data_IF_096491957552
#
_entry.id   IF_096491957552
#
_cell.length_a   1.000
_cell.length_b   1.000
_cell.length_c   1.000
_cell.angle_alpha   90.00
_cell.angle_beta   90.00
_cell.angle_gamma   90.00
#
_symmetry.space_group_name_H-M   'P 1'
#
loop_
_entity.id
_entity.type
_entity.pdbx_description
1 polymer ?
#
# COMPACT_ATOMS: atom_id res chain seq x y z
N UNK A 1 9.51 -16.80 -2.79
CA UNK A 1 10.23 -16.08 -1.48
C UNK A 1 9.44 -14.87 -1.51
N UNK A 2 9.24 -14.35 -0.42
CA UNK A 2 8.22 -12.91 0.51
C UNK A 2 8.84 -12.22 -0.35
N UNK A 3 8.14 -11.05 -0.62
CA UNK A 3 8.57 -9.63 -1.12
C UNK A 3 9.79 -9.11 0.09
N UNK A 4 10.79 -8.00 -0.31
CA UNK A 4 11.53 -7.62 0.47
C UNK A 4 11.07 -5.92 0.51
N UNK A 5 11.74 -5.23 1.61
CA UNK A 5 11.42 -3.94 2.22
C UNK A 5 12.03 -3.14 1.10
N UNK A 6 12.43 -3.63 -0.08
CA UNK A 6 13.02 -2.45 -1.05
C UNK A 6 12.36 -2.88 -2.26
N UNK A 7 11.65 -4.11 -2.77
CA UNK A 7 10.48 -4.51 -3.52
C UNK A 7 9.31 -3.46 -3.08
N UNK A 8 9.31 -3.48 -1.78
CA UNK A 8 7.47 -2.49 -1.60
C UNK A 8 7.80 -1.49 -1.54
N UNK A 9 9.11 -0.58 -1.33
CA UNK A 9 9.35 0.64 -1.56
C UNK A 9 9.46 0.90 -3.30
N UNK A 10 10.36 0.38 -3.68
CA UNK A 10 9.75 0.52 -5.39
C UNK A 10 8.67 0.11 -5.93
N UNK A 11 7.26 -0.57 -5.44
CA UNK A 11 6.55 -0.35 -5.58
C UNK A 11 5.73 0.81 -5.61
N UNK A 12 5.57 1.13 -4.19
CA UNK A 12 5.51 2.28 -4.01
C UNK A 12 5.77 3.35 -4.30
N UNK A 13 6.86 3.63 -4.53
CA UNK A 13 7.71 4.35 -5.56
C UNK A 13 7.29 4.30 -7.27
N UNK A 14 6.83 3.61 -7.48
CA UNK A 14 6.26 3.56 -9.05
C UNK A 14 4.99 3.87 -9.10
N UNK A 15 4.29 4.20 -8.41
CA UNK A 15 3.17 4.64 -7.88
C UNK A 15 2.84 5.91 -8.21
N UNK A 16 4.20 6.44 -8.24
CA UNK A 16 4.15 7.98 -8.48
C UNK A 16 4.23 8.06 -10.01
N UNK A 17 4.65 7.15 -10.50
CA UNK A 17 4.89 7.39 -12.35
C UNK A 17 3.20 7.58 -12.78
N UNK A 18 3.48 8.57 -13.87
CA UNK A 18 2.08 8.67 -14.66
C UNK A 18 2.28 7.43 -16.00
N UNK A 19 3.27 6.60 -15.93
CA UNK A 19 2.97 5.82 -17.18
C UNK A 19 1.86 5.02 -17.28
N UNK A 20 0.84 4.64 -16.18
CA UNK A 20 -0.20 4.02 -16.51
C UNK A 20 -1.59 4.35 -16.74
N UNK A 21 -2.20 4.58 -17.57
CA UNK A 21 -3.73 4.77 -17.71
C UNK A 21 -4.66 3.81 -16.52
N UNK A 22 -5.37 5.18 -16.00
CA UNK A 22 -6.37 4.99 -14.92
C UNK A 22 -7.29 3.63 -15.75
N UNK A 23 -7.55 2.75 -15.17
CA UNK A 23 -8.56 1.34 -15.08
C UNK A 23 -8.01 0.22 -14.85
N UNK A 24 -8.98 -0.40 -14.88
CA UNK A 24 -8.64 -1.65 -15.24
C UNK A 24 -8.07 -2.61 -16.19
N UNK A 25 -6.58 -3.90 -16.07
CA UNK A 25 -6.12 -3.86 -17.67
C UNK A 25 -6.63 -5.40 -17.48
N UNK A 26 -7.09 -5.72 -18.87
CA UNK A 26 -7.82 -6.96 -19.22
C UNK A 26 -6.59 -7.99 -19.11
N UNK A 27 -6.57 -9.04 -19.39
CA UNK A 27 -5.72 -10.16 -19.10
C UNK A 27 -4.92 -10.72 -20.47
N UNK A 28 -3.89 -10.60 -20.21
CA UNK A 28 -2.46 -10.88 -21.29
C UNK A 28 -2.33 -9.11 -21.93
N UNK A 29 -2.95 -8.20 -21.63
CA UNK A 29 -2.69 -6.56 -21.54
C UNK A 29 -2.53 -5.26 -20.45
N UNK A 30 -1.92 -6.56 -19.57
CA UNK A 30 -1.40 -5.72 -18.55
C UNK A 30 0.07 -5.06 -18.65
N UNK A 31 0.27 -3.87 -18.31
CA UNK A 31 1.79 -3.30 -18.24
C UNK A 31 2.68 -4.12 -16.95
N UNK A 32 4.26 -4.51 -17.76
CA UNK A 32 4.71 -5.58 -16.64
C UNK A 32 5.32 -4.21 -16.26
N UNK A 33 5.94 -3.95 -14.90
CA UNK A 33 6.51 -3.51 -14.26
C UNK A 33 7.76 -4.08 -13.53
N UNK A 34 9.00 -4.03 -14.42
CA UNK A 34 10.33 -4.77 -13.54
C UNK A 34 10.78 -4.00 -12.57
N UNK A 35 11.42 -4.95 -11.56
CA UNK A 35 12.12 -4.18 -10.17
C UNK A 35 12.77 -5.41 -9.54
N UNK A 36 14.09 -5.02 -9.76
CA UNK A 36 15.08 -6.04 -8.64
C UNK A 36 15.12 -7.35 -9.41
N UNK A 37 14.50 -7.73 -10.69
CA UNK A 37 14.32 -8.59 -11.60
C UNK A 37 13.32 -9.53 -11.28
N UNK A 38 12.33 -9.01 -10.70
CA UNK A 38 11.14 -9.12 -10.52
C UNK A 38 10.19 -8.40 -11.61
N UNK A 39 9.11 -9.20 -11.58
CA UNK A 39 8.07 -8.64 -13.08
C UNK A 39 6.71 -8.93 -12.49
N UNK A 40 6.11 -7.74 -11.93
CA UNK A 40 4.96 -7.25 -11.50
C UNK A 40 3.93 -6.46 -12.72
N UNK A 41 2.88 -7.10 -13.31
CA UNK A 41 1.79 -7.36 -13.84
C UNK A 41 0.38 -5.95 -13.03
N UNK A 42 0.70 -4.80 -13.47
CA UNK A 42 -0.45 -4.08 -13.25
C UNK A 42 -1.87 -4.25 -13.56
N UNK A 43 -2.57 -4.72 -12.06
CA UNK A 43 -4.06 -5.57 -12.68
C UNK A 43 -5.04 -3.88 -12.72
N UNK A 44 -4.72 -2.84 -12.34
CA UNK A 44 -5.46 -2.15 -11.99
C UNK A 44 -4.76 -0.77 -11.38
N UNK A 45 -4.72 0.62 -12.25
CA UNK A 45 -4.43 1.59 -11.88
C UNK A 45 -5.72 2.95 -11.70
N UNK A 46 -5.79 3.53 -10.20
CA UNK A 46 -6.93 4.46 -10.19
C UNK A 46 -6.15 5.65 -10.03
N UNK A 47 -6.93 6.70 -10.59
CA UNK A 47 -6.65 7.94 -10.09
C UNK A 47 -8.09 8.71 -9.77
N UNK A 48 -8.50 9.32 -8.71
CA UNK A 48 -9.55 9.80 -8.60
C UNK A 48 -9.02 11.46 -8.71
N UNK A 49 -9.58 12.34 -9.64
CA UNK A 49 -9.04 13.46 -10.04
C UNK A 49 -9.85 14.66 -8.79
N UNK A 50 -10.84 14.34 -8.56
CA UNK A 50 -11.65 14.95 -7.09
C UNK A 50 -11.06 14.89 -5.73
N UNK A 51 -10.46 14.05 -5.50
CA UNK A 51 -9.75 14.02 -4.07
C UNK A 51 -8.24 13.92 -4.33
N UNK A 52 -7.83 13.62 -5.59
CA UNK A 52 -6.19 13.29 -5.62
C UNK A 52 -5.93 12.00 -5.17
N UNK A 53 -6.76 11.31 -4.42
CA UNK A 53 -6.31 10.00 -4.72
C UNK A 53 -5.77 9.19 -6.08
N UNK A 54 -4.59 8.33 -5.23
CA UNK A 54 -4.08 7.50 -6.88
C UNK A 54 -3.47 6.14 -5.99
N UNK A 55 -3.39 4.84 -6.95
CA UNK A 55 -2.67 3.64 -6.43
C UNK A 55 -3.01 2.14 -7.27
N UNK A 56 -1.90 1.84 -7.21
CA UNK A 56 -2.30 0.89 -7.92
C UNK A 56 -1.95 -0.81 -7.19
N UNK A 57 -2.83 -1.41 -8.34
CA UNK A 57 -2.93 -3.08 -7.92
C UNK A 57 -1.48 -3.84 -8.90
N UNK A 58 -0.74 -4.40 -8.27
CA UNK A 58 0.11 -5.36 -8.73
C UNK A 58 -0.07 -6.39 -8.39
N UNK A 59 0.29 -7.60 -9.59
CA UNK A 59 0.57 -9.02 -8.75
C UNK A 59 1.68 -9.30 -10.20
N UNK A 60 2.62 -10.10 -8.60
CA UNK A 60 4.52 -10.21 -8.62
C UNK A 60 3.94 -11.52 -9.84
N UNK A 61 4.91 -12.12 -10.78
CA UNK A 61 4.40 -13.32 -11.85
C UNK A 61 5.11 -14.21 -11.58
N UNK A 62 6.61 -14.60 -10.40
CA UNK A 62 6.98 -15.92 -10.19
C UNK A 62 6.08 -16.50 -8.89
N UNK A 63 5.37 -15.59 -8.05
CA UNK A 63 4.63 -16.18 -6.49
C UNK A 63 3.33 -16.20 -6.89
N UNK A 64 2.65 -15.45 -7.65
CA UNK A 64 1.68 -14.79 -7.55
C UNK A 64 1.09 -13.76 -6.64
N UNK A 65 1.73 -12.89 -6.04
CA UNK A 65 1.24 -12.27 -4.58
C UNK A 65 0.49 -11.26 -5.09
N UNK A 66 -0.69 -10.52 -4.92
CA UNK A 66 -1.06 -9.43 -5.13
C UNK A 66 -0.78 -8.64 -4.24
N UNK A 67 0.24 -7.17 -4.47
CA UNK A 67 0.52 -6.11 -3.51
C UNK A 67 -0.19 -5.07 -4.34
N UNK A 68 -0.63 -4.25 -2.99
CA UNK A 68 -1.40 -3.14 -3.56
C UNK A 68 -0.96 -1.85 -2.62
N UNK A 69 -0.56 -0.62 -3.85
CA UNK A 69 0.40 0.36 -3.64
C UNK A 69 -0.03 1.40 -3.24
N UNK A 70 -0.24 2.34 -2.27
CA UNK A 70 -1.19 3.85 -1.95
C UNK A 70 -0.01 4.85 -2.32
N UNK A 71 -0.59 5.92 -3.51
CA UNK A 71 0.40 6.58 -3.44
C UNK A 71 -0.14 7.96 -3.06
N UNK A 72 1.00 8.60 -2.00
CA UNK A 72 1.25 9.83 -1.52
C UNK A 72 0.81 11.23 -2.06
N UNK A 73 -0.01 11.74 -1.68
CA UNK A 73 0.01 13.27 -2.35
C UNK A 73 1.27 13.94 -2.41
N UNK A 74 2.05 14.60 -3.29
CA UNK A 74 3.16 15.85 -3.48
C UNK A 74 3.13 17.23 -2.54
N UNK A 75 3.53 16.79 -1.42
CA UNK A 75 3.78 17.95 -0.36
C UNK A 75 3.68 19.63 -1.26
N UNK A 76 3.64 19.55 -2.31
CA UNK A 76 3.53 20.70 -3.14
C UNK A 76 2.12 20.84 -4.00
N UNK A 77 0.93 19.60 -3.53
CA UNK A 77 -0.21 19.74 -3.92
C UNK A 77 -1.22 19.85 -2.81
N UNK A 78 -0.63 19.86 -1.72
CA UNK A 78 -1.92 20.20 -0.53
C UNK A 78 -1.48 19.86 0.96
N UNK A 79 -0.38 18.75 1.07
CA UNK A 79 0.47 18.35 2.13
C UNK A 79 1.54 19.57 2.45
N UNK A 80 2.06 20.34 1.68
CA UNK A 80 3.34 21.69 1.92
C UNK A 80 2.45 22.92 1.79
N UNK A 81 1.19 22.84 1.65
CA UNK A 81 0.47 24.30 1.97
C UNK A 81 -0.09 23.93 3.48
N UNK A 82 -0.43 22.72 3.99
CA UNK A 82 -0.90 22.67 5.49
C UNK A 82 0.54 22.76 6.45
N UNK A 83 1.07 22.39 6.20
CA UNK A 83 2.22 22.03 6.58
C UNK A 83 3.29 23.72 6.82
N UNK A 84 3.21 24.26 5.79
CA UNK A 84 3.54 26.00 5.37
C UNK A 84 2.65 26.91 6.42
N UNK A 85 1.80 26.34 6.68
CA UNK A 85 0.71 27.52 7.43
C UNK A 85 0.71 27.40 8.92
N UNK A 86 1.66 26.43 9.61
CA UNK A 86 1.86 26.42 10.98
C UNK A 86 0.95 26.09 11.95
N UNK A 87 -0.23 25.72 11.63
CA UNK A 87 -1.35 25.04 13.13
C UNK A 87 -2.05 23.97 12.93
N UNK A 88 -0.67 22.84 13.12
CA UNK A 88 -1.11 21.64 13.29
C UNK A 88 -0.01 21.01 14.41
N UNK A 89 -1.29 21.64 15.74
CA UNK A 89 -0.93 21.57 17.20
C UNK A 89 -1.27 19.89 17.53
N UNK A 90 -1.93 19.27 16.93
CA UNK A 90 -2.06 17.98 16.87
C UNK A 90 -2.05 17.09 15.19
N UNK A 91 -0.44 16.68 14.77
CA UNK A 91 -0.83 16.75 13.41
C UNK A 91 -1.68 15.02 13.15
N UNK A 92 -1.59 14.34 13.59
CA UNK A 92 -2.23 13.42 13.37
C UNK A 92 -3.47 13.31 13.28
N UNK A 93 -4.30 14.00 14.62
CA UNK A 93 -5.93 13.81 14.75
C UNK A 93 -6.60 14.49 13.25
N UNK A 94 -6.25 14.97 12.96
CA UNK A 94 -6.76 15.91 11.53
C UNK A 94 -6.54 14.63 10.07
N UNK A 95 -5.78 14.22 10.31
CA UNK A 95 -5.31 13.74 8.86
C UNK A 95 -6.26 12.29 8.77
N UNK A 96 -6.18 11.90 9.97
CA UNK A 96 -7.58 9.99 9.93
C UNK A 96 -9.19 10.61 10.03
N UNK A 97 -9.50 11.94 10.82
CA UNK A 97 -10.62 12.04 10.64
C UNK A 97 -11.68 12.51 9.34
N UNK A 98 -10.85 12.82 8.20
CA UNK A 98 -11.36 13.81 7.19
C UNK A 98 -10.71 13.67 5.84
N UNK A 99 -9.84 12.73 5.80
CA UNK A 99 -8.97 12.52 4.59
C UNK A 99 -10.29 11.68 3.51
N UNK A 100 -10.25 12.71 2.34
CA UNK A 100 -11.29 12.18 1.26
C UNK A 100 -10.56 11.36 0.84
N UNK A 101 -9.60 10.51 0.88
CA UNK A 101 -8.96 9.60 -0.23
C UNK A 101 -9.45 8.59 0.48
N UNK A 102 -10.20 8.60 1.67
CA UNK A 102 -9.53 6.95 2.65
C UNK A 102 -10.86 5.92 1.96
N UNK A 103 -11.94 6.65 1.27
CA UNK A 103 -12.78 5.83 1.07
C UNK A 103 -12.56 5.39 -0.42
N UNK A 104 -11.53 5.93 -0.89
CA UNK A 104 -11.46 5.13 -2.15
C UNK A 104 -10.23 4.20 -2.07
N UNK A 105 -9.17 4.44 -1.12
CA UNK A 105 -8.21 3.46 -0.91
C UNK A 105 -8.49 2.34 -0.46
N UNK A 106 -9.83 2.74 0.85
CA UNK A 106 -10.77 1.22 1.00
C UNK A 106 -11.50 0.52 -0.12
N UNK A 107 -11.81 1.21 -1.08
CA UNK A 107 -12.46 1.32 -2.29
C UNK A 107 -11.32 -0.31 -3.18
N UNK A 108 -10.23 0.62 -3.52
CA UNK A 108 -9.78 -0.35 -4.19
C UNK A 108 -8.43 -1.84 -3.34
N UNK A 109 -8.54 -1.39 -1.93
CA UNK A 109 -7.84 -2.58 -1.09
C UNK A 109 -8.98 -3.78 -1.13
N UNK A 110 -10.09 -3.17 -1.36
CA UNK A 110 -11.48 -4.63 -1.97
C UNK A 110 -11.30 -5.20 -3.26
N UNK A 111 -11.33 -4.39 -4.03
CA UNK A 111 -10.72 -4.83 -5.71
C UNK A 111 -9.57 -5.82 -5.25
N UNK A 112 -8.54 -5.66 -4.87
CA UNK A 112 -7.09 -6.22 -4.60
C UNK A 112 -7.69 -7.83 -3.87
N UNK A 113 -8.44 -7.60 -2.73
CA UNK A 113 -8.82 -8.55 -2.30
C UNK A 113 -10.15 -9.90 -3.32
N UNK A 114 -11.01 -8.94 -4.04
CA UNK A 114 -11.40 -9.77 -4.67
C UNK A 114 -10.65 -10.43 -6.02
N UNK A 115 -9.63 -9.90 -6.34
CA UNK A 115 -8.40 -10.29 -7.31
C UNK A 115 -8.05 -11.67 -6.96
N UNK A 116 -8.00 -11.79 -5.36
CA UNK A 116 -7.01 -12.75 -5.13
C UNK A 116 -8.11 -14.04 -4.66
N UNK A 117 -9.81 -13.38 -4.14
CA UNK A 117 -10.53 -14.66 -4.62
C UNK A 117 -10.93 -15.17 -5.62
N UNK A 118 -11.04 -14.46 -6.21
CA UNK A 118 -11.26 -14.80 -7.84
C UNK A 118 -10.67 -16.17 -8.62
N UNK A 119 -9.27 -15.05 -8.46
CA UNK A 119 -8.03 -16.20 -8.61
C UNK A 119 -8.34 -17.91 -7.71
N UNK A 120 -8.50 -17.53 -6.39
CA UNK A 120 -8.39 -18.73 -5.92
C UNK A 120 -9.88 -19.74 -6.08
N UNK A 121 -11.04 -19.00 -6.56
CA UNK A 121 -12.19 -19.70 -6.93
C UNK A 121 -12.31 -20.38 -8.27
N UNK A 122 -10.86 -20.38 -8.72
CA UNK A 122 -10.36 -20.69 -10.32
C UNK A 122 -10.43 -22.67 -9.75
N UNK A 123 -10.64 -23.67 -10.66
CA UNK A 123 -10.40 -24.79 -10.53
C UNK A 123 -8.84 -25.49 -10.51
N UNK A 124 -8.67 -25.75 -8.96
CA UNK A 124 -6.90 -26.05 -8.71
C UNK A 124 -6.47 -24.19 -7.89
N UNK A 125 -7.12 -23.46 -7.92
CA UNK A 125 -6.65 -22.25 -7.71
C UNK A 125 -6.62 -22.27 -6.01
N UNK A 126 -5.42 -21.67 -5.80
CA UNK A 126 -5.51 -20.84 -4.45
C UNK A 126 -5.62 -19.50 -4.53
N UNK A 127 -5.90 -18.72 -3.63
CA UNK A 127 -5.97 -17.18 -3.01
C UNK A 127 -4.26 -16.84 -2.78
N UNK A 128 -4.15 -16.14 -3.78
CA UNK A 128 -2.66 -15.30 -3.09
C UNK A 128 -2.70 -14.67 -2.30
N UNK A 129 -1.49 -14.71 -1.66
CA UNK A 129 -1.67 -13.31 -0.49
C UNK A 129 -1.36 -12.00 -0.91
N UNK A 130 -2.32 -11.32 -0.42
CA UNK A 130 -3.02 -9.37 -0.59
C UNK A 130 -2.06 -8.75 0.78
N UNK A 131 -1.10 -7.96 -0.07
CA UNK A 131 -0.04 -6.94 0.64
C UNK A 131 -0.57 -5.81 0.59
N UNK A 132 -0.07 -4.36 1.54
CA UNK A 132 -0.26 -3.22 0.98
C UNK A 132 1.00 -2.98 1.21
N UNK A 133 1.26 -1.52 0.69
CA UNK A 133 2.27 -0.21 0.67
C UNK A 133 2.29 0.70 0.21
N UNK A 134 2.78 1.65 0.95
CA UNK A 134 2.72 3.27 0.70
C UNK A 134 3.72 4.13 0.86
N UNK A 135 4.47 5.30 0.67
CA UNK A 135 4.99 6.07 0.61
C UNK A 135 4.12 7.65 1.46
N UNK A 136 4.71 8.02 2.07
CA UNK A 136 4.27 9.20 3.16
C UNK A 136 2.83 9.36 2.71
N UNK A 137 2.01 10.06 2.40
CA UNK A 137 0.12 10.00 2.74
C UNK A 137 -0.31 8.47 2.32
N UNK A 138 -0.05 7.85 1.45
CA UNK A 138 -0.10 6.39 0.98
C UNK A 138 0.39 5.45 1.86
N UNK A 139 1.40 5.54 2.77
CA UNK A 139 1.62 4.89 3.75
C UNK A 139 0.75 4.83 4.86
N UNK A 140 0.44 6.15 5.06
CA UNK A 140 -1.18 6.41 5.97
C UNK A 140 -2.38 5.64 5.43
N UNK A 141 -2.48 5.48 4.54
CA UNK A 141 -3.82 4.58 3.96
C UNK A 141 -3.30 3.01 3.81
N UNK A 142 -2.03 2.71 3.27
CA UNK A 142 -1.68 1.78 3.94
C UNK A 142 -1.86 0.90 5.11
N UNK A 143 -1.51 2.01 6.29
CA UNK A 143 -1.84 1.43 7.57
C UNK A 143 -2.99 1.19 7.76
N UNK A 144 -3.80 2.48 7.39
CA UNK A 144 -5.50 2.14 7.82
C UNK A 144 -6.09 0.72 7.03
N UNK A 145 -5.98 0.69 6.21
CA UNK A 145 -5.97 -0.79 5.62
C UNK A 145 -5.68 -1.84 5.01
N UNK A 146 -4.63 -1.85 5.88
CA UNK A 146 -3.92 -2.86 6.63
C UNK A 146 -4.68 -3.66 7.71
N UNK A 147 -4.74 -2.63 9.14
CA UNK A 147 -5.94 -2.44 9.97
C UNK A 147 -6.70 -3.29 9.27
N UNK A 148 -7.39 -2.44 8.40
CA UNK A 148 -9.08 -2.37 8.45
C UNK A 148 -9.21 -3.86 7.82
N UNK A 149 -8.44 -4.31 7.23
CA UNK A 149 -8.42 -5.92 6.38
C UNK A 149 -7.63 -6.66 6.58
N UNK A 150 -6.57 -6.49 7.98
CA UNK A 150 -5.75 -7.59 8.53
C UNK A 150 -4.53 -8.35 7.50
N UNK A 151 -4.15 -6.99 6.56
CA UNK A 151 -3.59 -7.35 5.75
C UNK A 151 -2.09 -7.11 6.37
N UNK A 152 -1.07 -7.55 5.68
CA UNK A 152 0.64 -7.49 6.00
C UNK A 152 0.67 -6.08 5.24
N UNK A 153 1.29 -4.87 6.13
CA UNK A 153 1.54 -3.51 5.25
C UNK A 153 2.94 -3.22 5.65
N UNK A 154 3.52 -2.95 4.74
CA UNK A 154 5.35 -2.00 4.66
C UNK A 154 5.25 -0.97 4.10
N UNK A 155 5.39 0.32 4.94
CA UNK A 155 5.48 1.72 4.64
C UNK A 155 6.24 2.15 4.89
N UNK A 156 6.45 3.30 4.22
CA UNK A 156 8.21 4.30 4.11
C UNK A 156 7.62 5.74 4.22
N UNK A 157 8.43 6.16 5.38
CA UNK A 157 8.14 7.62 5.56
C UNK A 157 6.39 8.08 5.51
N UNK A 158 5.63 6.89 6.41
CA UNK A 158 4.69 7.11 6.53
C UNK A 158 4.17 8.33 7.54
N UNK A 159 3.06 9.29 6.74
CA UNK A 159 2.80 10.27 7.88
C UNK A 159 1.90 9.41 9.29
N UNK A 160 2.23 9.65 10.35
CA UNK A 160 2.21 8.60 11.12
C UNK A 160 0.45 8.20 11.36
N UNK A 161 0.52 6.75 11.52
CA UNK A 161 -0.47 5.81 12.07
C UNK A 161 -0.13 6.12 13.67
N UNK A 162 1.02 5.82 13.74
CA UNK A 162 1.23 5.36 15.28
C UNK A 162 0.61 6.54 16.14
N UNK A 163 0.22 7.68 15.67
CA UNK A 163 -0.68 9.18 16.32
C UNK A 163 -1.74 8.81 16.18
N UNK A 164 -2.52 7.73 15.59
CA UNK A 164 -3.69 7.53 14.76
C UNK A 164 -4.64 6.58 15.80
N UNK A 165 -4.28 6.65 16.84
CA UNK A 165 -4.92 5.60 17.73
C UNK A 165 -5.44 4.08 17.98
N UNK A 166 -4.74 3.38 16.86
CA UNK A 166 -4.50 2.01 16.50
C UNK A 166 -3.61 1.32 17.65
N UNK A 167 -3.67 1.01 18.58
CA UNK A 167 -2.65 -0.07 19.03
C UNK A 167 -1.48 -0.81 18.41
N UNK A 168 -1.14 -0.60 17.60
CA UNK A 168 -0.32 -1.28 16.70
C UNK A 168 0.80 -1.88 17.51
N UNK A 169 0.57 -2.99 18.50
CA UNK A 169 1.73 -3.58 18.80
C UNK A 169 2.56 -4.40 18.02
N UNK A 170 3.56 -3.12 18.44
CA UNK A 170 4.87 -3.83 18.22
C UNK A 170 5.44 -4.90 18.72
N UNK A 171 5.10 -6.22 18.14
CA UNK A 171 6.15 -7.27 18.32
C UNK A 171 7.46 -7.27 17.94
N UNK A 172 8.26 -7.18 18.92
CA UNK A 172 9.45 -6.03 19.14
C UNK A 172 9.80 -8.14 19.49
N UNK A 173 10.49 -8.78 17.87
CA UNK A 173 10.89 -10.01 18.40
C UNK A 173 12.14 -9.65 19.24
N UNK A 174 11.85 -10.26 20.77
CA UNK A 174 13.16 -10.51 21.36
C UNK A 174 13.94 -11.52 21.02
N UNK A 175 15.46 -10.86 20.95
CA UNK A 175 16.29 -12.00 20.55
C UNK A 175 16.56 -12.84 21.95
N UNK A 176 15.95 -14.13 21.63
CA UNK A 176 16.48 -15.39 22.88
C UNK A 176 17.74 -15.13 22.99
N UNK A 177 18.46 -14.62 23.96
CA UNK A 177 20.03 -15.13 24.99
C UNK A 177 19.81 -16.14 24.95
N UNK A 178 20.23 -17.14 24.24
CA UNK A 178 21.24 -18.27 24.80
C UNK A 178 22.10 -17.76 25.13
N UNK A 179 22.02 -18.23 26.56
CA UNK A 179 23.52 -18.19 27.40
C UNK A 179 23.61 -19.90 27.42
N UNK A 180 24.36 -20.34 27.21
CA UNK A 180 24.99 -21.99 27.34
C UNK A 180 26.52 -21.80 27.51
N UNK A 181 27.25 -22.29 28.54
CA UNK A 181 28.77 -22.59 28.94
C UNK A 181 28.60 -20.92 29.56
N UNK A 182 29.16 -21.30 30.70
CA UNK A 182 30.36 -22.29 31.87
C UNK A 182 29.30 -22.30 33.12
#
# INVERSE_FOLDING_TARGET
MSMTPQQYAGLADAGYSNEYKPGTYPSGKEPIFEYEGIEYKVLEHTINPFNGYQGTIYQRQDTGEIIFAHRGTEPDQGLGQILRDGTLTDGAMVAARFNPQTADAIALTRRALDYAEQQGRKPGGQAPEVTVTGHSLGGTHAQITAHQFGLRGETFNAYGAASLGSRILQHAVTPAVTRMLE
#
